data_IF_046967435767
#
_entry.id   IF_046967435767
#
_cell.length_a   1.000
_cell.length_b   1.000
_cell.length_c   1.000
_cell.angle_alpha   90.00
_cell.angle_beta   90.00
_cell.angle_gamma   90.00
#
_symmetry.space_group_name_H-M   'P 1'
#
loop_
_entity.id
_entity.type
_entity.pdbx_description
1 polymer ?
#
# COMPACT_ATOMS: atom_id res chain seq x y z
N UNK A 1 -7.51 15.18 -87.66
CA UNK A 1 -7.90 15.79 -86.59
C UNK A 1 -7.86 14.53 -85.68
N UNK A 2 -6.85 14.34 -84.93
CA UNK A 2 -6.60 13.19 -83.61
C UNK A 2 -6.96 13.64 -82.82
N UNK A 3 -8.07 13.69 -81.60
CA UNK A 3 -7.76 13.90 -80.27
C UNK A 3 -7.51 12.82 -79.48
N UNK A 4 -6.03 13.22 -78.54
CA UNK A 4 -5.87 12.23 -77.80
C UNK A 4 -6.15 12.60 -76.52
N UNK A 5 -6.69 11.15 -75.60
CA UNK A 5 -7.35 11.28 -74.31
C UNK A 5 -6.29 10.83 -73.54
N UNK A 6 -5.78 11.85 -72.46
CA UNK A 6 -4.85 11.79 -71.67
C UNK A 6 -5.59 11.16 -70.70
N UNK A 7 -5.68 9.68 -70.01
CA UNK A 7 -6.52 8.89 -68.88
C UNK A 7 -5.50 8.91 -67.57
N UNK A 8 -5.88 9.94 -66.31
CA UNK A 8 -4.91 9.99 -65.40
C UNK A 8 -5.07 8.95 -64.81
N UNK A 9 -4.04 8.10 -64.13
CA UNK A 9 -4.09 7.24 -63.33
C UNK A 9 -3.67 7.53 -62.30
N UNK A 10 -4.72 7.68 -61.04
CA UNK A 10 -4.20 7.94 -59.81
C UNK A 10 -3.94 6.86 -59.04
N UNK A 11 -3.17 6.52 -58.95
CA UNK A 11 -2.16 5.79 -57.77
C UNK A 11 -2.72 5.65 -56.46
N UNK A 12 -3.82 5.05 -55.66
CA UNK A 12 -3.84 5.51 -54.49
C UNK A 12 -3.31 4.27 -53.28
N UNK A 13 -1.67 4.97 -53.11
CA UNK A 13 -0.98 4.12 -51.95
C UNK A 13 -1.63 4.23 -50.93
N UNK A 14 -3.06 3.14 -50.55
CA UNK A 14 -3.40 2.67 -49.02
C UNK A 14 -2.28 2.14 -48.44
N UNK A 15 -1.55 2.96 -47.18
CA UNK A 15 -0.97 2.74 -46.59
C UNK A 15 -1.71 1.60 -45.36
N UNK A 16 -1.39 0.12 -45.69
CA UNK A 16 -2.00 -0.42 -45.06
C UNK A 16 -1.21 -0.94 -43.42
N UNK A 17 -1.60 -0.09 -42.81
CA UNK A 17 -1.08 -0.38 -40.88
C UNK A 17 -1.46 -1.47 -40.85
N UNK A 18 -0.42 -2.91 -40.20
CA UNK A 18 -0.41 -4.13 -40.64
C UNK A 18 -1.14 -4.28 -39.11
N UNK A 19 -2.17 -5.29 -38.89
CA UNK A 19 -2.49 -5.49 -37.44
C UNK A 19 -1.88 -6.10 -36.86
N UNK A 20 -0.50 -6.45 -37.20
CA UNK A 20 0.01 -7.54 -36.57
C UNK A 20 0.69 -6.39 -35.34
N UNK A 21 1.25 -5.30 -35.67
CA UNK A 21 1.89 -3.81 -35.19
C UNK A 21 0.77 -3.28 -34.08
N UNK A 22 -0.09 -3.06 -34.01
CA UNK A 22 -1.25 -2.78 -32.96
C UNK A 22 -1.18 -3.82 -31.66
N UNK A 23 -1.09 -5.10 -32.42
CA UNK A 23 -1.20 -6.05 -31.16
C UNK A 23 -0.08 -6.16 -30.33
N UNK A 24 0.90 -6.16 -30.90
CA UNK A 24 2.29 -6.51 -30.37
C UNK A 24 2.36 -4.63 -29.13
N UNK A 25 1.88 -3.85 -29.53
CA UNK A 25 1.35 -2.61 -28.18
C UNK A 25 0.69 -3.13 -27.62
N UNK A 26 -0.59 -3.68 -27.62
CA UNK A 26 -1.80 -3.71 -26.63
C UNK A 26 -0.67 -5.07 -25.28
N UNK A 27 -0.16 -6.08 -26.40
CA UNK A 27 0.62 -6.57 -25.16
C UNK A 27 1.36 -6.23 -24.03
N UNK A 28 2.49 -5.02 -24.71
CA UNK A 28 3.35 -5.01 -23.97
C UNK A 28 2.41 -4.24 -22.57
N UNK A 29 1.58 -3.66 -23.23
CA UNK A 29 1.18 -2.91 -21.64
C UNK A 29 0.42 -3.32 -20.87
N UNK A 30 0.06 -5.04 -20.83
CA UNK A 30 -0.34 -5.74 -19.86
C UNK A 30 0.74 -6.63 -19.09
N UNK A 31 2.14 -5.89 -19.38
CA UNK A 31 3.27 -6.51 -18.56
C UNK A 31 3.46 -5.49 -17.62
N UNK A 32 3.07 -3.92 -17.36
CA UNK A 32 3.56 -3.56 -16.24
C UNK A 32 2.02 -4.04 -15.22
N UNK A 33 2.30 -4.89 -14.60
CA UNK A 33 1.71 -5.47 -13.50
C UNK A 33 1.88 -4.32 -12.23
N UNK A 34 0.87 -3.53 -11.69
CA UNK A 34 0.81 -3.33 -10.39
C UNK A 34 1.18 -3.72 -9.84
N UNK A 35 2.84 -3.31 -9.07
CA UNK A 35 4.26 -4.01 -8.36
C UNK A 35 3.31 -3.63 -7.20
N UNK A 36 2.80 -4.64 -6.23
CA UNK A 36 1.96 -4.13 -5.04
C UNK A 36 2.98 -4.56 -4.18
N UNK A 37 3.27 -3.50 -2.80
CA UNK A 37 3.97 -3.61 -1.76
C UNK A 37 4.28 -5.31 -1.41
N UNK A 38 5.24 -5.52 -0.44
CA UNK A 38 5.36 -6.50 0.10
C UNK A 38 4.27 -7.05 0.93
N UNK A 39 3.94 -7.96 1.33
CA UNK A 39 2.51 -8.13 2.49
C UNK A 39 3.33 -8.33 3.67
N UNK A 40 3.00 -7.93 4.88
CA UNK A 40 3.22 -7.80 6.23
C UNK A 40 2.64 -8.68 7.16
N UNK A 41 3.47 -9.76 7.82
CA UNK A 41 2.73 -10.37 8.62
C UNK A 41 2.91 -10.01 10.29
N UNK A 42 1.97 -9.65 10.80
CA UNK A 42 1.55 -8.83 12.15
C UNK A 42 1.29 -10.34 12.99
N UNK A 43 2.51 -9.59 14.23
CA UNK A 43 2.07 -10.51 15.17
C UNK A 43 2.00 -9.86 16.44
N UNK A 44 0.94 -10.44 17.00
CA UNK A 44 -0.21 -10.08 17.87
C UNK A 44 0.18 -10.57 19.61
N UNK A 45 0.08 -10.02 20.63
CA UNK A 45 0.18 -10.97 21.66
C UNK A 45 -1.26 -11.64 21.78
N UNK A 46 -1.29 -12.66 22.38
CA UNK A 46 -2.36 -13.26 22.33
C UNK A 46 -3.62 -12.60 23.78
N UNK A 47 -4.44 -12.91 22.70
CA UNK A 47 -5.90 -12.54 23.40
C UNK A 47 -5.67 -10.45 23.52
N UNK A 48 -4.63 -9.95 23.08
CA UNK A 48 -5.16 -8.79 22.68
C UNK A 48 -5.99 -8.04 22.21
N UNK A 49 -6.41 -6.86 22.80
CA UNK A 49 -7.58 -6.35 21.71
C UNK A 49 -7.32 -4.78 22.22
N UNK A 50 -7.58 -3.60 21.13
CA UNK A 50 -7.44 -2.95 20.95
C UNK A 50 -6.76 -2.33 20.40
N UNK A 51 -6.02 -0.64 19.92
CA UNK A 51 -5.37 -0.07 19.02
C UNK A 51 -3.73 -0.95 19.34
N UNK A 52 -3.31 -1.22 18.03
CA UNK A 52 -1.65 -1.05 17.93
C UNK A 52 -1.17 -0.05 16.73
N UNK A 53 -0.48 0.14 16.96
CA UNK A 53 0.31 1.19 16.26
C UNK A 53 1.70 1.22 16.36
N UNK A 54 1.78 1.03 14.62
CA UNK A 54 3.39 0.91 14.22
C UNK A 54 3.85 2.35 13.81
N UNK A 55 4.80 2.59 14.38
CA UNK A 55 5.80 3.73 13.40
C UNK A 55 6.92 3.21 13.26
N UNK A 56 7.20 4.52 12.20
CA UNK A 56 8.02 3.87 10.48
C UNK A 56 8.67 5.13 10.64
N UNK A 57 10.11 5.12 10.15
CA UNK A 57 11.21 6.03 10.16
C UNK A 57 11.83 6.70 11.64
N UNK A 58 11.81 5.64 12.41
CA UNK A 58 11.89 5.64 14.16
C UNK A 58 13.62 5.63 13.81
N UNK A 59 14.67 6.69 13.98
CA UNK A 59 15.79 6.34 13.12
C UNK A 59 17.16 5.83 14.47
N UNK A 60 15.59 5.36 15.65
CA UNK A 60 16.93 4.33 16.60
C UNK A 60 16.66 2.88 16.77
N UNK A 61 15.21 2.53 16.21
CA UNK A 61 14.36 1.43 15.65
C UNK A 61 15.51 1.07 15.05
N UNK A 62 15.31 -0.62 14.71
CA UNK A 62 15.54 -1.69 13.49
C UNK A 62 15.14 -1.54 12.37
N UNK A 63 15.43 -1.84 11.13
CA UNK A 63 14.51 -1.97 10.07
C UNK A 63 13.84 -3.14 9.96
N UNK A 64 12.56 -3.21 9.56
CA UNK A 64 11.82 -3.96 9.03
C UNK A 64 12.64 -5.49 9.05
N UNK A 65 12.21 -6.24 9.39
CA UNK A 65 12.48 -7.82 9.33
C UNK A 65 11.80 -8.15 8.62
N UNK A 66 12.81 -8.94 6.99
CA UNK A 66 12.30 -9.67 6.40
C UNK A 66 12.25 -11.36 6.40
N UNK A 67 10.96 -11.87 6.24
CA UNK A 67 11.09 -13.10 6.20
C UNK A 67 9.96 -14.26 5.11
N UNK A 68 10.48 -15.00 4.36
CA UNK A 68 9.97 -15.68 3.52
C UNK A 68 9.21 -14.36 1.88
N UNK A 69 9.86 -13.44 1.67
CA UNK A 69 9.51 -12.80 0.75
C UNK A 69 8.41 -11.13 1.23
N UNK A 70 8.11 -11.82 2.85
CA UNK A 70 7.36 -10.92 3.35
C UNK A 70 8.30 -9.97 4.96
N UNK A 71 7.43 -8.85 5.47
CA UNK A 71 7.94 -8.36 5.90
C UNK A 71 7.18 -8.70 7.48
N UNK A 72 7.94 -9.40 8.79
CA UNK A 72 7.34 -9.39 9.97
C UNK A 72 7.70 -8.43 11.52
N UNK A 73 6.36 -8.01 11.62
CA UNK A 73 5.99 -7.19 12.80
C UNK A 73 5.58 -7.57 13.74
N UNK A 74 6.41 -7.91 15.25
CA UNK A 74 6.01 -8.73 16.59
C UNK A 74 6.06 -6.89 17.51
N UNK A 75 4.28 -7.16 17.54
CA UNK A 75 3.64 -6.12 18.16
C UNK A 75 4.08 -6.46 19.96
N UNK A 76 4.44 -4.98 20.33
CA UNK A 76 4.92 -5.45 21.93
C UNK A 76 3.34 -5.32 22.83
N UNK A 77 3.77 -5.87 24.24
CA UNK A 77 2.14 -5.88 24.57
C UNK A 77 1.65 -4.61 25.10
N UNK A 78 2.30 -3.54 24.96
CA UNK A 78 1.70 -2.06 24.60
C UNK A 78 0.92 -1.83 23.51
N UNK A 79 0.98 -2.87 22.66
CA UNK A 79 0.25 -2.11 20.97
C UNK A 79 1.21 -1.41 20.49
N UNK A 80 2.28 -1.70 20.47
CA UNK A 80 3.03 -0.85 19.88
C UNK A 80 4.09 -1.38 19.02
N UNK A 81 4.76 -1.24 18.14
CA UNK A 81 6.21 -1.53 17.11
C UNK A 81 6.66 -0.47 16.65
N UNK A 82 8.31 -0.42 16.86
CA UNK A 82 9.04 0.58 16.11
C UNK A 82 9.86 -0.05 15.26
N UNK A 83 10.05 1.25 13.53
CA UNK A 83 11.13 0.59 12.70
C UNK A 83 12.10 2.02 12.47
N UNK A 84 12.70 1.65 11.84
CA UNK A 84 13.52 2.67 10.99
C UNK A 84 13.33 2.34 9.41
N UNK A 85 12.29 1.87 9.35
CA UNK A 85 11.97 1.39 7.54
C UNK A 85 10.96 2.61 7.44
N UNK A 86 10.79 2.94 6.31
CA UNK A 86 9.86 3.80 5.94
C UNK A 86 8.40 3.12 5.81
N UNK A 87 7.17 3.76 5.94
CA UNK A 87 5.81 3.54 5.37
C UNK A 87 5.90 2.52 3.72
N UNK A 88 5.38 1.49 3.57
CA UNK A 88 4.94 1.38 2.16
C UNK A 88 3.71 1.35 1.94
N UNK A 89 3.20 1.73 0.71
CA UNK A 89 1.91 2.07 0.49
C UNK A 89 1.35 1.32 -1.07
N UNK A 90 0.40 0.29 -1.16
CA UNK A 90 -0.16 -0.29 -2.54
C UNK A 90 -1.38 -1.59 -1.27
N UNK A 91 -1.01 -2.42 -2.65
CA UNK A 91 -2.16 -3.41 -2.19
C UNK A 91 -1.24 -4.57 -2.15
N UNK A 92 -1.24 -5.00 -0.82
CA UNK A 92 -0.75 -6.32 -0.25
C UNK A 92 -1.45 -7.50 0.23
N UNK A 93 -1.07 -8.43 0.14
CA UNK A 93 -2.31 -9.58 1.43
C UNK A 93 -1.79 -9.81 3.14
N UNK A 94 -1.80 -8.84 3.43
CA UNK A 94 -1.23 -8.25 5.10
C UNK A 94 -2.21 -9.47 5.80
N UNK A 95 -1.53 -10.37 6.87
CA UNK A 95 -2.12 -10.94 8.04
C UNK A 95 -1.60 -11.02 8.89
N UNK A 96 -2.40 -10.90 10.53
CA UNK A 96 -2.96 -10.83 10.95
C UNK A 96 -2.44 -12.38 12.18
N UNK A 97 -2.00 -12.61 13.13
CA UNK A 97 -1.82 -13.39 13.81
C UNK A 97 -1.68 -13.13 15.57
N UNK A 98 -2.61 -13.77 16.39
CA UNK A 98 -2.19 -13.80 17.85
C UNK A 98 -1.28 -15.25 17.68
N UNK A 99 0.68 -14.51 18.89
CA UNK A 99 1.21 -15.19 18.48
C UNK A 99 1.17 -15.59 20.09
N UNK A 100 1.86 -16.68 20.14
CA UNK A 100 1.54 -18.00 21.95
C UNK A 100 3.09 -17.31 22.05
N UNK A 101 3.49 -18.41 23.02
CA UNK A 101 4.99 -19.60 22.52
C UNK A 101 5.50 -21.13 22.29
N UNK A 102 3.94 -21.02 21.80
CA UNK A 102 4.16 -22.48 21.26
C UNK A 102 3.53 -22.59 20.02
N UNK A 103 3.13 -21.20 19.38
CA UNK A 103 2.30 -20.93 18.09
C UNK A 103 1.63 -19.59 17.52
N UNK A 104 1.45 -19.68 16.39
CA UNK A 104 1.00 -18.40 15.89
C UNK A 104 -0.32 -18.65 15.26
N UNK A 105 -1.85 -18.15 16.16
CA UNK A 105 -2.91 -18.23 15.21
C UNK A 105 -4.03 -17.21 14.43
N UNK A 106 -3.85 -17.45 13.26
CA UNK A 106 -4.42 -16.04 12.44
C UNK A 106 -6.14 -15.64 12.82
N UNK A 107 -6.04 -14.25 12.87
CA UNK A 107 -6.64 -13.73 13.25
C UNK A 107 -8.13 -13.54 12.20
N UNK A 108 -9.14 -13.76 12.33
CA UNK A 108 -10.06 -13.17 11.20
C UNK A 108 -10.08 -12.13 10.87
N UNK A 109 -10.57 -11.40 9.48
CA UNK A 109 -10.46 -10.24 9.14
C UNK A 109 -11.84 -9.67 10.54
N UNK A 110 -12.92 -9.77 10.55
CA UNK A 110 -13.91 -9.35 11.10
C UNK A 110 -13.29 -9.13 12.29
N UNK A 111 -12.24 -9.33 12.44
CA UNK A 111 -10.94 -8.86 14.13
C UNK A 111 -10.36 -7.96 14.21
N UNK A 112 -10.14 -7.51 12.33
CA UNK A 112 -9.09 -6.77 11.86
C UNK A 112 -10.17 -5.13 11.32
N UNK A 113 -10.11 -4.28 12.44
CA UNK A 113 -10.72 -3.06 11.92
C UNK A 113 -9.61 -1.89 11.61
N UNK A 114 -10.22 -1.68 10.80
CA UNK A 114 -9.19 0.29 9.85
C UNK A 114 -7.75 0.02 10.15
N UNK A 115 -6.88 0.59 9.05
CA UNK A 115 -6.12 1.08 8.83
C UNK A 115 -5.66 2.20 9.12
N UNK A 116 -5.12 2.99 9.71
CA UNK A 116 -5.42 4.57 9.34
C UNK A 116 -3.89 4.88 9.49
N UNK A 117 -3.35 5.67 8.48
CA UNK A 117 -1.70 6.16 8.45
C UNK A 117 -2.05 7.71 8.65
N UNK A 118 -1.20 8.27 9.32
CA UNK A 118 -1.00 9.24 10.21
C UNK A 118 0.67 9.83 9.43
N UNK A 119 0.96 10.94 8.88
CA UNK A 119 2.28 11.44 8.48
C UNK A 119 2.59 11.94 9.81
N UNK A 120 2.32 12.07 10.73
CA UNK A 120 2.64 12.95 12.09
C UNK A 120 3.00 14.21 11.97
N UNK A 121 2.33 15.00 10.58
CA UNK A 121 2.75 16.57 10.62
C UNK A 121 1.49 17.42 10.78
N UNK A 122 2.08 18.30 11.54
CA UNK A 122 0.68 19.54 11.90
C UNK A 122 1.07 20.27 11.22
N UNK A 123 0.25 21.38 10.36
CA UNK A 123 0.34 22.39 9.87
C UNK A 123 0.01 23.84 10.40
N UNK A 124 0.58 24.79 10.69
CA UNK A 124 0.60 26.18 11.11
C UNK A 124 0.78 26.89 9.95
N UNK A 125 0.01 27.75 10.17
CA UNK A 125 -0.01 29.43 9.74
C UNK A 125 0.60 30.71 10.05
N UNK A 126 1.53 31.29 10.08
CA UNK A 126 2.48 32.16 10.81
C UNK A 126 2.56 33.58 9.59
N UNK A 127 1.89 34.61 9.54
CA UNK A 127 2.42 35.64 8.59
C UNK A 127 2.38 35.31 7.40
N UNK A 128 1.16 34.71 6.93
CA UNK A 128 0.71 33.93 5.51
C UNK A 128 1.54 33.10 4.93
N UNK A 129 3.07 32.25 5.56
CA UNK A 129 3.01 31.10 5.24
C UNK A 129 3.20 29.63 6.59
N UNK A 130 2.56 28.64 5.57
CA UNK A 130 2.82 27.65 5.98
C UNK A 130 4.35 27.26 6.20
N UNK A 131 3.86 26.72 7.92
CA UNK A 131 4.82 26.01 8.80
C UNK A 131 4.36 24.63 8.99
N UNK A 132 5.26 23.53 8.72
CA UNK A 132 5.39 22.01 8.94
C UNK A 132 5.54 21.34 9.96
N UNK A 133 5.44 21.24 11.02
CA UNK A 133 6.25 20.55 12.36
C UNK A 133 5.90 18.96 12.47
N UNK A 134 6.46 18.23 12.38
CA UNK A 134 6.81 16.61 12.72
C UNK A 134 6.86 16.77 14.54
N UNK A 135 6.02 16.02 14.77
CA UNK A 135 4.79 15.86 16.13
C UNK A 135 5.31 14.65 16.62
N UNK A 136 5.03 14.04 15.79
CA UNK A 136 5.61 12.19 15.82
C UNK A 136 5.98 11.78 14.85
N UNK A 137 6.61 10.23 14.74
CA UNK A 137 7.23 9.91 13.54
C UNK A 137 5.99 8.99 12.67
N UNK A 138 5.56 8.98 11.22
CA UNK A 138 4.25 8.41 10.80
C UNK A 138 4.57 7.14 11.06
N UNK A 139 3.01 6.88 11.01
CA UNK A 139 2.49 5.84 12.20
C UNK A 139 1.42 4.91 11.02
N UNK A 140 1.01 3.66 10.94
CA UNK A 140 -0.67 2.97 11.00
C UNK A 140 -1.02 2.22 12.04
N UNK A 141 -2.51 2.75 12.08
CA UNK A 141 -2.96 1.93 13.28
C UNK A 141 -3.87 0.98 12.42
N UNK A 142 -4.36 -0.16 13.77
CA UNK A 142 -5.06 -0.77 13.68
C UNK A 142 -6.04 -1.12 14.22
N UNK A 143 -7.17 -1.25 14.46
CA UNK A 143 -7.70 -2.35 15.90
C UNK A 143 -7.98 -3.32 15.45
N UNK A 144 -8.12 -4.40 16.69
CA UNK A 144 -7.88 -5.36 17.10
C UNK A 144 -8.87 -6.28 18.21
N UNK A 145 -9.87 -6.46 17.62
CA UNK A 145 -11.18 -6.52 18.48
C UNK A 145 -12.72 -6.66 17.51
N UNK A 146 -13.39 -7.09 18.53
CA UNK A 146 -14.80 -6.85 17.66
C UNK A 146 -15.36 -5.51 16.92
N UNK A 147 -16.26 -5.36 16.47
CA UNK A 147 -16.76 -3.86 16.40
C UNK A 147 -17.61 -2.82 17.54
N UNK A 148 -18.10 -4.01 18.17
CA UNK A 148 -18.69 -3.37 19.69
C UNK A 148 -17.43 -2.91 20.94
N UNK A 149 -16.50 -3.64 20.68
CA UNK A 149 -15.03 -3.28 21.16
C UNK A 149 -14.32 -1.53 20.44
N UNK A 150 -14.35 -2.24 19.63
CA UNK A 150 -14.06 -0.88 18.71
C UNK A 150 -14.85 0.48 18.78
N UNK A 151 -16.39 0.29 18.68
CA UNK A 151 -17.28 1.20 19.28
C UNK A 151 -17.05 1.93 20.60
N UNK A 152 -16.81 1.03 21.67
CA UNK A 152 -16.14 1.34 22.88
C UNK A 152 -15.06 2.00 23.11
N UNK A 153 -14.37 1.50 22.23
CA UNK A 153 -12.89 2.14 22.10
C UNK A 153 -12.72 3.81 21.60
N UNK A 154 -13.58 4.17 21.15
CA UNK A 154 -13.94 5.55 20.15
C UNK A 154 -14.54 6.26 20.56
N UNK A 155 -15.56 5.88 22.06
CA UNK A 155 -16.51 6.61 22.89
C UNK A 155 -15.40 7.40 24.03
N UNK A 156 -15.54 8.87 24.09
CA UNK A 156 -14.98 9.41 25.19
C UNK A 156 -15.21 9.06 26.36
#
# INVERSE_FOLDING_TARGET
>A
MQRFHYRSVAQNHQIGMRPIALAFLITLATLFGCAGRKATYYRIPAGYVGWIKVYYSVKSAPPLLQQNGSYVITVAQNGTFETSSPPEFGAANDKFYYYTQNADKEIGDDLVLSGIYDDGQETSYAEGRKIVHQKHPPLITYFIGTEAEFKRAQSP
#
